data_IF_770691935300
#
_entry.id   IF_770691935300
#
_cell.length_a   1.000
_cell.length_b   1.000
_cell.length_c   1.000
_cell.angle_alpha   90.00
_cell.angle_beta   90.00
_cell.angle_gamma   90.00
#
_symmetry.space_group_name_H-M   'P 1'
#
loop_
_entity.id
_entity.type
_entity.pdbx_description
1 polymer ?
#
# COMPACT_ATOMS: atom_id res chain seq x y z
N UNK A 1 1.21 8.44 3.98
CA UNK A 1 0.24 7.14 3.92
C UNK A 1 1.03 5.75 3.79
N UNK A 2 0.12 5.14 4.55
CA UNK A 2 1.12 3.37 5.16
C UNK A 2 0.56 2.17 3.88
N UNK A 3 -0.25 2.22 3.49
CA UNK A 3 -0.99 1.48 2.15
C UNK A 3 -0.44 1.74 1.24
N UNK A 4 -0.93 1.21 0.22
CA UNK A 4 -1.20 1.26 -1.03
C UNK A 4 -2.59 0.57 -1.57
N UNK A 5 -3.29 1.17 -2.81
CA UNK A 5 -4.80 0.40 -3.15
C UNK A 5 -3.85 -0.36 -4.83
N UNK A 6 -3.98 -1.26 -4.67
CA UNK A 6 -3.70 -1.56 -6.34
C UNK A 6 -4.79 -1.97 -6.64
N UNK A 7 -5.23 -1.45 -7.83
CA UNK A 7 -6.51 -2.71 -8.66
C UNK A 7 -6.36 -3.84 -10.12
N UNK A 8 -7.11 -5.04 -10.80
CA UNK A 8 -7.10 -5.21 -12.34
C UNK A 8 -7.77 -4.69 -12.43
N UNK A 9 -7.95 -5.09 -14.15
CA UNK A 9 -8.96 -4.60 -14.77
C UNK A 9 -10.20 -5.22 -14.84
N UNK A 10 -10.01 -6.40 -14.08
CA UNK A 10 -11.75 -6.76 -13.68
C UNK A 10 -12.29 -6.69 -12.47
N UNK A 11 -11.73 -5.13 -11.68
CA UNK A 11 -12.43 -4.41 -10.68
C UNK A 11 -12.17 -4.66 -9.46
N UNK A 12 -11.11 -6.11 -9.49
CA UNK A 12 -10.90 -6.65 -8.09
C UNK A 12 -9.75 -5.47 -7.11
N UNK A 13 -9.91 -4.81 -6.10
CA UNK A 13 -9.26 -4.12 -5.37
C UNK A 13 -7.82 -4.58 -4.46
N UNK A 14 -6.82 -4.72 -4.27
CA UNK A 14 -6.05 -5.03 -3.24
C UNK A 14 -5.54 -4.17 -2.17
N UNK A 15 -5.15 -4.08 -1.19
CA UNK A 15 -4.41 -3.41 -0.44
C UNK A 15 -3.01 -3.65 0.19
N UNK A 16 -2.08 -2.96 0.04
CA UNK A 16 -0.62 -3.47 -0.35
C UNK A 16 -0.13 -2.60 1.11
N UNK A 17 0.73 -3.21 2.11
CA UNK A 17 0.97 -3.13 3.05
C UNK A 17 2.48 -2.41 2.70
N UNK A 18 2.81 -1.21 2.82
CA UNK A 18 4.16 -0.57 3.24
C UNK A 18 5.22 -1.34 4.17
N UNK A 19 5.18 -1.37 5.38
CA UNK A 19 5.88 -2.40 6.52
C UNK A 19 5.91 -3.54 6.28
N UNK A 20 5.54 -4.27 5.47
CA UNK A 20 5.57 -5.66 5.05
C UNK A 20 6.68 -5.76 4.39
N UNK A 21 7.43 -4.68 3.83
CA UNK A 21 8.68 -4.59 3.38
C UNK A 21 10.26 -4.70 3.76
N UNK A 22 9.94 -3.76 5.12
CA UNK A 22 10.82 -4.10 6.23
C UNK A 22 10.74 -5.14 7.52
N UNK A 23 9.25 -5.10 8.10
CA UNK A 23 8.91 -5.88 8.85
C UNK A 23 7.82 -7.06 8.36
N UNK A 24 8.35 -8.09 8.57
CA UNK A 24 7.81 -9.55 7.97
C UNK A 24 6.29 -10.05 9.68
N UNK A 25 6.36 -8.92 9.98
CA UNK A 25 5.32 -9.10 10.99
C UNK A 25 3.88 -9.07 10.23
N UNK A 26 4.34 -8.06 9.50
CA UNK A 26 3.15 -7.22 8.87
C UNK A 26 2.88 -7.93 7.28
N UNK A 27 1.79 -8.45 6.88
CA UNK A 27 1.47 -9.68 6.12
C UNK A 27 1.21 -8.51 4.93
N UNK A 28 1.82 -8.94 3.52
CA UNK A 28 1.89 -7.79 2.24
C UNK A 28 0.62 -7.47 1.78
N UNK A 29 -0.14 -8.46 1.96
CA UNK A 29 -1.49 -8.04 1.79
C UNK A 29 -2.44 -8.50 2.93
N UNK A 30 -2.58 -7.81 3.93
CA UNK A 30 -3.82 -7.62 5.13
C UNK A 30 -5.00 -8.29 4.22
N UNK A 31 -5.84 -8.73 5.13
CA UNK A 31 -7.25 -9.64 5.34
C UNK A 31 -7.71 -8.50 5.69
N UNK A 32 -9.15 -8.41 4.60
CA UNK A 32 -9.92 -7.03 5.01
C UNK A 32 -11.10 -7.24 5.56
N UNK A 33 -11.57 -6.83 6.01
CA UNK A 33 -11.61 -5.10 6.68
C UNK A 33 -10.21 -4.86 7.52
N UNK A 34 -9.69 -4.03 7.50
CA UNK A 34 -8.22 -4.33 8.43
C UNK A 34 -9.66 -2.98 9.19
N UNK A 35 -9.65 -3.31 10.84
CA UNK A 35 -10.57 -2.37 11.94
C UNK A 35 -8.87 -1.63 12.49
N UNK A 36 -8.38 -2.33 12.93
CA UNK A 36 -6.84 -1.52 13.76
C UNK A 36 -5.38 -1.64 13.03
N UNK A 37 -4.71 -1.09 12.51
CA UNK A 37 -3.78 -1.21 11.84
C UNK A 37 -1.87 -1.01 13.50
N UNK A 38 -2.09 -1.65 13.55
CA UNK A 38 -0.48 -1.46 14.92
C UNK A 38 0.52 -1.19 14.44
N UNK A 39 0.51 -0.73 13.03
CA UNK A 39 1.70 -0.01 12.03
C UNK A 39 1.05 1.26 11.63
N UNK A 40 0.09 1.63 11.72
CA UNK A 40 0.14 2.96 11.46
C UNK A 40 0.18 4.28 11.95
N UNK A 41 0.97 5.18 11.09
CA UNK A 41 1.57 6.64 11.89
C UNK A 41 1.20 7.20 11.33
N UNK A 42 0.48 8.46 12.20
CA UNK A 42 -0.02 9.80 11.71
C UNK A 42 1.22 10.35 11.35
N UNK A 43 0.68 10.77 9.58
CA UNK A 43 2.26 11.75 8.94
C UNK A 43 3.35 11.00 8.76
N UNK A 44 3.02 9.64 8.68
CA UNK A 44 4.17 9.27 8.47
C UNK A 44 4.35 9.21 6.69
N UNK A 45 5.85 9.29 5.92
CA UNK A 45 6.16 8.77 4.90
C UNK A 45 5.58 8.11 4.05
N UNK A 46 5.14 8.76 2.68
CA UNK A 46 4.60 7.64 1.78
C UNK A 46 5.58 6.61 1.24
N UNK A 47 5.60 5.51 1.88
CA UNK A 47 6.76 4.50 1.63
C UNK A 47 7.13 4.22 -0.56
N UNK A 48 5.79 5.00 -0.89
CA UNK A 48 5.63 4.96 -2.43
C UNK A 48 5.97 6.24 -3.08
N UNK A 49 6.11 7.00 -2.47
CA UNK A 49 6.36 8.58 -2.96
C UNK A 49 7.58 8.09 -3.55
N UNK A 50 8.88 7.70 -4.03
CA UNK A 50 9.81 7.05 -4.37
C UNK A 50 8.94 6.36 -5.94
N UNK A 51 8.10 5.86 -5.86
CA UNK A 51 7.27 5.24 -7.57
C UNK A 51 6.54 5.96 -8.20
N UNK A 52 5.84 7.25 -7.48
CA UNK A 52 4.50 8.04 -7.77
C UNK A 52 5.41 8.64 -9.27
N UNK A 53 6.47 8.56 -9.11
CA UNK A 53 6.86 9.59 -10.26
C UNK A 53 7.59 8.27 -11.37
N UNK A 54 7.29 7.42 -11.51
CA UNK A 54 7.36 6.64 -12.80
C UNK A 54 5.69 6.17 -13.79
N UNK A 55 4.51 6.48 -12.45
CA UNK A 55 3.30 6.01 -12.81
C UNK A 55 2.21 6.77 -13.32
N UNK A 56 3.58 8.26 -14.06
CA UNK A 56 2.55 9.26 -14.99
C UNK A 56 3.07 8.86 -16.50
N UNK A 57 3.69 8.14 -17.22
CA UNK A 57 4.14 7.46 -18.23
C UNK A 57 3.12 6.33 -18.62
N UNK A 58 2.57 5.53 -17.93
CA UNK A 58 2.36 4.58 -18.21
C UNK A 58 0.22 4.42 -18.02
N UNK A 59 -0.12 5.91 -18.46
CA UNK A 59 -1.53 6.39 -18.38
C UNK A 59 -1.72 7.53 -19.08
N UNK A 60 -0.77 7.72 -20.25
CA UNK A 60 -0.87 8.21 -21.54
C UNK A 60 -1.19 7.75 -22.66
#
# INVERSE_FOLDING_TARGET
MHHRVTGNRKGSRFYLCGRSKDDPRFPKYPPLPVIDCKGYEPGGADPWARYAEDTDEELS
#
